data_IF_813139765697
#
_entry.id   IF_813139765697
#
_cell.length_a   1.000
_cell.length_b   1.000
_cell.length_c   1.000
_cell.angle_alpha   90.00
_cell.angle_beta   90.00
_cell.angle_gamma   90.00
#
_symmetry.space_group_name_H-M   'P 1'
#
loop_
_entity.id
_entity.type
_entity.pdbx_description
1 polymer ?
#
# COMPACT_ATOMS: atom_id res chain seq x y z
N UNK A 1 13.62 -23.94 10.12
CA UNK A 1 12.42 -23.13 9.44
C UNK A 1 12.31 -22.00 10.19
N UNK A 2 12.76 -21.38 9.48
CA UNK A 2 12.18 -19.49 9.61
C UNK A 2 11.16 -19.17 9.30
N UNK A 3 10.47 -18.49 10.34
CA UNK A 3 9.35 -18.42 9.89
C UNK A 3 9.44 -16.71 9.32
N UNK A 4 8.93 -16.89 8.23
CA UNK A 4 9.19 -15.89 7.75
C UNK A 4 7.29 -14.88 7.93
N UNK A 5 7.30 -14.27 9.21
CA UNK A 5 6.78 -13.26 9.41
C UNK A 5 6.48 -12.38 8.72
N UNK A 6 5.16 -11.85 8.51
CA UNK A 6 5.05 -10.75 7.24
C UNK A 6 5.63 -9.78 7.40
N UNK A 7 6.16 -8.94 6.77
CA UNK A 7 6.58 -7.58 6.94
C UNK A 7 6.15 -6.36 7.15
N UNK A 8 6.06 -5.81 8.76
CA UNK A 8 5.31 -4.89 9.13
C UNK A 8 5.60 -3.89 7.99
N UNK A 9 5.08 -2.99 7.63
CA UNK A 9 5.10 -1.48 7.39
C UNK A 9 6.18 -1.03 7.88
N UNK A 10 7.40 -0.53 7.69
CA UNK A 10 8.38 -0.17 8.28
C UNK A 10 10.04 -1.02 9.09
N UNK A 11 10.08 -2.19 7.99
CA UNK A 11 10.77 -2.65 8.45
C UNK A 11 11.87 -1.85 8.20
N UNK A 12 12.93 -1.15 9.16
CA UNK A 12 13.67 -0.03 9.09
C UNK A 12 14.92 -0.42 8.26
N UNK A 13 15.07 0.09 7.30
CA UNK A 13 15.96 0.17 6.24
C UNK A 13 17.47 1.22 6.82
N UNK A 14 17.91 -0.01 7.41
CA UNK A 14 19.54 1.13 8.07
C UNK A 14 20.12 1.59 6.69
N UNK A 15 19.93 2.91 6.70
CA UNK A 15 20.69 3.67 5.62
C UNK A 15 22.04 4.19 6.19
N UNK A 16 22.78 3.70 7.22
CA UNK A 16 24.12 4.33 7.67
C UNK A 16 23.85 5.45 8.45
N UNK A 17 22.56 6.26 8.32
CA UNK A 17 22.49 7.54 8.95
C UNK A 17 21.44 7.18 10.23
N UNK A 18 22.38 6.94 11.57
CA UNK A 18 21.52 6.49 12.69
C UNK A 18 20.94 7.42 13.65
N UNK A 19 20.65 8.74 12.84
CA UNK A 19 19.80 9.28 13.66
C UNK A 19 18.37 9.42 12.48
N UNK A 20 18.75 9.37 11.41
CA UNK A 20 17.36 9.37 10.24
C UNK A 20 16.24 8.06 10.49
N UNK A 21 17.50 6.88 10.62
CA UNK A 21 16.87 5.42 10.76
C UNK A 21 16.11 5.44 12.33
N UNK A 22 16.60 5.93 13.35
CA UNK A 22 15.71 5.91 14.63
C UNK A 22 14.83 7.24 14.55
N UNK A 23 14.58 8.26 13.54
CA UNK A 23 13.48 9.14 13.36
C UNK A 23 12.23 8.35 12.64
N UNK A 24 12.76 7.74 11.45
CA UNK A 24 11.88 7.02 10.52
C UNK A 24 10.95 5.57 11.37
N UNK A 25 12.19 4.75 11.98
CA UNK A 25 11.50 4.27 13.15
C UNK A 25 10.39 4.63 13.91
N UNK A 26 10.27 5.65 14.81
CA UNK A 26 9.40 6.54 15.74
C UNK A 26 8.20 6.88 14.89
N UNK A 27 8.29 7.03 13.85
CA UNK A 27 7.23 7.74 12.73
C UNK A 27 6.69 6.53 12.30
N UNK A 28 7.15 5.53 11.96
CA UNK A 28 6.39 4.25 11.77
C UNK A 28 5.43 3.42 12.70
N UNK A 29 5.77 3.52 14.00
CA UNK A 29 5.38 3.21 14.99
C UNK A 29 3.89 4.30 15.42
N UNK A 30 3.92 5.53 14.79
CA UNK A 30 2.95 6.31 14.76
C UNK A 30 1.93 6.30 14.25
N UNK A 31 2.28 5.30 13.26
CA UNK A 31 1.42 5.13 11.95
C UNK A 31 0.25 4.15 12.50
N UNK A 32 0.17 3.61 13.35
CA UNK A 32 -0.84 2.87 13.93
C UNK A 32 -1.21 3.23 14.70
N UNK A 33 -0.83 4.42 15.39
CA UNK A 33 -2.05 5.45 16.19
C UNK A 33 -1.55 6.32 17.14
N UNK A 34 -2.26 6.76 18.10
CA UNK A 34 -1.40 7.53 19.47
C UNK A 34 -0.55 6.59 20.04
N UNK A 35 0.66 6.74 20.83
CA UNK A 35 1.53 6.37 21.03
C UNK A 35 2.29 6.87 22.31
N UNK A 36 2.46 5.94 23.99
CA UNK A 36 3.28 7.04 24.71
C UNK A 36 4.88 6.48 24.57
N UNK A 37 5.34 7.54 25.77
CA UNK A 37 6.79 7.41 25.59
C UNK A 37 7.20 5.94 25.82
N UNK A 38 6.46 5.60 26.76
CA UNK A 38 6.98 4.47 26.98
C UNK A 38 6.88 3.48 26.34
N UNK A 39 5.56 3.33 25.40
CA UNK A 39 5.31 2.12 24.44
C UNK A 39 6.02 2.50 22.91
N UNK A 40 6.63 3.66 22.90
CA UNK A 40 7.51 4.04 21.38
C UNK A 40 8.79 3.33 21.94
N UNK A 41 9.60 3.90 23.23
CA UNK A 41 11.16 3.09 23.42
C UNK A 41 10.70 2.09 23.80
N UNK A 42 9.65 1.14 24.03
CA UNK A 42 10.14 -0.05 24.26
C UNK A 42 10.05 -1.04 22.92
N UNK A 43 8.84 0.04 22.42
CA UNK A 43 8.74 -1.02 20.83
C UNK A 43 10.59 -0.67 19.43
N UNK A 44 10.72 0.61 19.86
CA UNK A 44 11.93 0.97 19.20
C UNK A 44 12.85 0.61 19.57
N UNK A 45 13.34 0.15 20.89
CA UNK A 45 14.16 -0.53 21.30
C UNK A 45 15.36 0.89 22.01
N UNK A 46 14.52 1.85 21.62
CA UNK A 46 15.63 3.04 22.16
C UNK A 46 15.55 3.42 23.55
N UNK A 47 16.91 3.59 24.30
CA UNK A 47 16.42 4.19 25.40
C UNK A 47 15.73 5.50 25.91
N UNK A 48 14.70 5.59 26.89
CA UNK A 48 13.84 7.00 27.06
C UNK A 48 14.64 8.04 26.95
N UNK A 49 15.25 8.54 27.33
CA UNK A 49 16.04 9.68 26.94
C UNK A 49 16.49 10.02 25.56
N UNK A 50 16.46 9.58 25.00
CA UNK A 50 17.31 8.65 22.85
C UNK A 50 15.95 9.22 22.53
N UNK A 51 14.80 8.50 23.04
CA UNK A 51 13.46 8.57 22.59
C UNK A 51 12.89 10.11 22.70
N UNK A 52 12.44 10.24 24.05
CA UNK A 52 12.04 11.22 24.06
C UNK A 52 13.19 12.76 23.50
N UNK A 53 14.22 12.66 23.30
CA UNK A 53 15.41 13.73 22.67
C UNK A 53 14.96 13.83 20.79
N UNK A 54 14.66 12.65 20.67
CA UNK A 54 14.07 12.61 19.05
C UNK A 54 12.24 13.08 19.00
N UNK A 55 11.54 12.45 19.24
CA UNK A 55 10.51 12.98 19.74
C UNK A 55 10.32 14.67 19.57
N UNK A 56 10.97 15.21 20.49
CA UNK A 56 11.03 16.67 20.90
C UNK A 56 11.67 17.77 19.43
N UNK A 57 12.46 16.94 18.78
CA UNK A 57 12.81 17.34 17.32
C UNK A 57 11.93 16.98 16.67
N UNK A 58 11.27 15.95 16.73
CA UNK A 58 10.16 15.82 15.45
C UNK A 58 9.03 16.52 15.77
N UNK A 59 8.59 16.66 16.75
CA UNK A 59 7.53 17.90 17.16
C UNK A 59 7.87 19.25 16.81
N UNK A 60 9.08 20.12 17.74
CA UNK A 60 9.71 20.82 16.48
C UNK A 60 9.76 21.58 15.33
N UNK A 61 9.66 20.13 14.80
CA UNK A 61 9.62 19.99 12.83
C UNK A 61 7.74 19.80 12.32
N UNK A 62 7.11 19.94 13.44
CA UNK A 62 5.38 19.18 13.53
C UNK A 62 5.39 18.07 12.87
N UNK A 63 6.43 16.98 12.86
CA UNK A 63 5.95 15.99 11.86
C UNK A 63 5.42 14.88 13.33
N UNK A 64 5.38 15.22 14.36
CA UNK A 64 4.64 14.53 15.41
C UNK A 64 4.43 15.65 16.37
N UNK A 65 3.09 15.36 16.95
CA UNK A 65 2.52 16.64 17.71
C UNK A 65 2.16 15.32 18.99
N UNK A 66 1.52 16.23 20.88
CA UNK A 66 1.32 15.81 21.64
C UNK A 66 -0.17 15.76 21.36
N UNK A 67 -1.05 14.52 22.11
CA UNK A 67 -2.25 15.11 22.65
C UNK A 67 -2.54 15.91 23.85
N UNK A 68 -3.67 15.53 24.05
CA UNK A 68 -4.00 16.73 25.67
C UNK A 68 -3.81 15.52 26.70
N UNK A 69 -3.97 13.95 26.62
CA UNK A 69 -3.12 13.08 27.17
C UNK A 69 -1.73 12.72 26.94
N UNK A 70 -0.74 13.36 26.53
CA UNK A 70 0.69 13.60 26.34
C UNK A 70 1.47 12.78 25.52
N UNK A 71 0.23 11.76 25.00
CA UNK A 71 0.46 10.72 23.78
C UNK A 71 1.08 11.31 22.37
N UNK A 72 2.28 10.70 21.97
CA UNK A 72 2.48 10.83 20.54
C UNK A 72 1.37 11.15 19.41
N UNK A 73 1.47 11.78 18.21
CA UNK A 73 0.56 10.90 17.21
C UNK A 73 1.40 11.70 15.72
N UNK A 74 1.32 11.42 14.51
CA UNK A 74 1.66 11.74 13.68
C UNK A 74 1.40 13.51 13.57
N UNK A 75 1.76 14.36 13.23
CA UNK A 75 1.84 15.88 13.32
C UNK A 75 1.45 16.23 11.89
N UNK A 76 0.71 17.42 11.51
CA UNK A 76 0.09 18.41 10.58
C UNK A 76 1.44 18.27 9.07
N UNK A 77 2.71 18.51 9.57
CA UNK A 77 3.61 18.64 8.60
C UNK A 77 3.71 17.37 7.73
N UNK A 78 3.20 16.29 7.93
CA UNK A 78 3.41 15.19 7.12
C UNK A 78 2.09 15.15 6.12
N UNK A 79 1.27 15.91 6.32
CA UNK A 79 -0.21 15.74 5.08
C UNK A 79 0.62 17.45 4.49
N UNK A 80 1.08 18.07 5.09
CA UNK A 80 1.77 19.60 3.89
C UNK A 80 2.62 18.54 3.16
N UNK A 81 3.63 17.86 3.68
CA UNK A 81 4.54 17.22 2.81
C UNK A 81 3.81 16.35 1.31
N UNK A 82 3.17 15.38 2.13
CA UNK A 82 2.11 14.68 1.38
C UNK A 82 1.38 15.32 0.18
N UNK A 83 0.58 16.65 0.41
CA UNK A 83 0.54 17.25 -0.99
C UNK A 83 1.24 18.04 -1.68
N UNK A 84 2.17 18.12 -1.33
CA UNK A 84 3.02 18.59 -2.60
C UNK A 84 4.09 17.25 -3.18
N UNK A 85 3.97 15.79 -2.48
CA UNK A 85 4.89 14.83 -2.95
C UNK A 85 4.71 14.30 -4.06
N UNK A 86 3.61 14.69 -4.80
CA UNK A 86 3.43 13.99 -6.10
C UNK A 86 1.89 13.64 -6.33
N UNK A 87 1.53 13.08 -7.60
CA UNK A 87 0.22 12.66 -8.16
C UNK A 87 -0.10 11.73 -7.50
N UNK A 88 0.54 10.52 -6.91
CA UNK A 88 0.23 9.64 -6.24
C UNK A 88 -0.59 9.29 -5.55
N UNK A 89 -0.59 10.80 -4.56
CA UNK A 89 -1.65 10.91 -3.48
C UNK A 89 -2.58 11.66 -3.77
N UNK A 90 -2.86 12.11 -4.94
CA UNK A 90 -3.92 12.75 -5.78
C UNK A 90 -4.94 11.49 -6.19
N UNK A 91 -4.00 10.35 -6.28
CA UNK A 91 -4.59 9.53 -6.77
C UNK A 91 -5.14 8.31 -6.20
N UNK A 92 -4.76 8.27 -4.83
CA UNK A 92 -5.06 7.39 -3.91
C UNK A 92 -6.83 8.39 -3.15
N UNK A 93 -6.63 9.90 -3.09
CA UNK A 93 -7.73 10.33 -2.86
C UNK A 93 -8.97 9.95 -4.09
N UNK A 94 -8.96 10.05 -5.17
CA UNK A 94 -9.31 10.43 -6.50
C UNK A 94 -10.09 8.29 -6.21
N UNK A 95 -9.16 7.35 -6.03
CA UNK A 95 -9.43 6.08 -5.95
C UNK A 95 -10.35 5.66 -4.62
N UNK A 96 -10.12 6.37 -3.52
CA UNK A 96 -11.73 6.28 -2.41
C UNK A 96 -12.74 5.86 -2.69
N UNK A 97 -13.71 6.27 -3.62
CA UNK A 97 -14.78 6.09 -4.06
C UNK A 97 -14.99 4.92 -5.07
N UNK A 98 -13.70 3.92 -5.66
CA UNK A 98 -14.01 3.20 -6.14
C UNK A 98 -13.31 2.32 -5.70
N UNK A 99 -12.44 2.74 -4.37
CA UNK A 99 -11.92 1.36 -3.98
C UNK A 99 -13.29 0.88 -3.23
N UNK A 100 -14.14 1.78 -2.89
CA UNK A 100 -15.07 1.55 -1.78
C UNK A 100 -16.65 0.82 -2.36
N UNK A 101 -16.58 0.68 -3.26
CA UNK A 101 -17.41 0.38 -4.29
C UNK A 101 -16.98 -1.07 -4.76
N UNK A 102 -15.77 -1.42 -5.19
CA UNK A 102 -15.19 -2.42 -5.30
C UNK A 102 -15.35 -3.38 -4.12
N UNK A 103 -14.50 -3.01 -3.31
CA UNK A 103 -14.82 -4.02 -1.60
C UNK A 103 -16.07 -3.73 -1.38
N UNK A 104 -17.75 -3.11 -1.52
CA UNK A 104 -18.94 -3.28 -1.17
C UNK A 104 -19.37 -4.70 -2.19
N UNK A 105 -18.99 -4.81 -3.26
CA UNK A 105 -19.21 -5.29 -4.30
C UNK A 105 -18.74 -7.06 -4.23
N UNK A 106 -16.97 -6.90 -3.99
CA UNK A 106 -16.55 -7.89 -3.66
C UNK A 106 -16.47 -9.01 -2.61
N UNK A 107 -16.81 -7.92 -1.26
CA UNK A 107 -16.26 -8.30 0.16
C UNK A 107 -15.31 -8.50 0.02
N UNK A 108 -13.96 -8.54 -0.27
CA UNK A 108 -12.83 -9.09 -0.11
C UNK A 108 -12.10 -7.85 -0.24
N UNK A 109 -10.81 -8.10 0.38
CA UNK A 109 -9.80 -6.51 0.47
C UNK A 109 -9.56 -5.88 -0.86
N UNK A 110 -9.08 -4.60 -0.78
CA UNK A 110 -8.73 -3.92 -1.96
C UNK A 110 -7.93 -3.28 -2.03
N UNK A 111 -6.63 -3.06 -2.66
CA UNK A 111 -5.97 -2.11 -2.57
C UNK A 111 -5.61 -1.42 -4.09
N UNK A 112 -4.71 -0.18 -4.04
CA UNK A 112 -4.11 0.07 -5.27
C UNK A 112 -2.43 0.32 -4.70
N UNK A 113 -1.85 0.05 -5.79
CA UNK A 113 -0.77 -0.16 -5.79
C UNK A 113 0.01 0.68 -6.73
N UNK A 114 1.28 1.62 -6.32
CA UNK A 114 2.17 1.72 -7.49
C UNK A 114 3.72 1.56 -7.70
N UNK A 115 4.42 1.66 -8.61
CA UNK A 115 5.57 1.06 -8.66
C UNK A 115 6.76 2.33 -7.70
N UNK A 116 7.67 1.61 -6.92
CA UNK A 116 8.42 2.90 -5.89
C UNK A 116 9.79 1.86 -5.75
N UNK A 117 10.87 2.42 -6.23
CA UNK A 117 11.98 1.99 -6.04
C UNK A 117 12.14 0.51 -6.48
N UNK A 118 11.73 0.13 -7.59
CA UNK A 118 11.67 -1.91 -7.18
C UNK A 118 10.28 -2.60 -6.67
N UNK A 119 9.39 -1.97 -6.02
CA UNK A 119 8.62 -2.67 -5.58
C UNK A 119 7.27 -1.91 -5.85
N UNK A 120 6.22 -2.67 -5.59
CA UNK A 120 4.82 -2.19 -5.62
C UNK A 120 4.56 -1.64 -3.81
N UNK A 121 4.43 -0.04 -4.14
CA UNK A 121 4.05 0.72 -2.88
C UNK A 121 2.08 0.44 -2.81
N UNK A 122 1.40 0.32 -1.29
CA UNK A 122 0.51 0.26 -1.50
C UNK A 122 -0.27 1.80 -1.12
N UNK A 123 -0.78 2.45 -1.68
CA UNK A 123 -1.02 4.03 -1.87
C UNK A 123 -2.40 3.92 -0.98
N UNK A 124 -3.22 3.05 -1.13
CA UNK A 124 -5.01 2.97 -0.90
C UNK A 124 -5.02 1.70 -0.18
N UNK A 125 -5.85 1.36 0.49
CA UNK A 125 -6.47 0.09 0.65
C UNK A 125 -8.37 -0.10 1.78
N UNK A 126 -8.86 -0.82 1.30
CA UNK A 126 -9.85 -1.21 1.88
C UNK A 126 -9.81 -2.49 2.33
N UNK A 127 -9.66 -2.91 3.74
CA UNK A 127 -9.74 -4.12 4.13
C UNK A 127 -11.02 -4.94 4.68
N UNK A 128 -11.19 -6.37 4.00
CA UNK A 128 -12.99 -7.23 4.38
C UNK A 128 -12.55 -7.27 5.98
N UNK A 129 -13.72 -6.69 6.27
CA UNK A 129 -14.20 -6.70 7.50
C UNK A 129 -14.72 -8.17 8.53
N UNK A 130 -14.38 -9.09 7.78
CA UNK A 130 -14.42 -10.78 7.97
C UNK A 130 -13.65 -11.24 8.31
N UNK A 131 -13.25 -11.96 9.44
CA UNK A 131 -12.12 -13.18 9.37
C UNK A 131 -10.73 -13.07 9.09
N UNK A 132 -10.57 -14.40 7.76
CA UNK A 132 -9.40 -14.63 7.55
C UNK A 132 -9.32 -13.77 6.18
N UNK A 133 -8.59 -12.74 5.96
CA UNK A 133 -8.50 -11.66 5.06
C UNK A 133 -6.93 -11.67 4.92
N UNK A 134 -6.95 -10.96 3.77
CA UNK A 134 -5.23 -10.16 2.96
C UNK A 134 -5.48 -8.97 3.26
N UNK A 135 -4.76 -8.79 4.17
CA UNK A 135 -4.63 -7.18 5.16
C UNK A 135 -3.09 -6.40 4.65
N UNK A 136 -3.07 -5.94 3.72
CA UNK A 136 -1.92 -4.88 3.32
C UNK A 136 -2.18 -3.29 3.57
N UNK A 137 -0.76 -2.52 4.61
CA UNK A 137 -1.41 -1.64 4.87
C UNK A 137 -1.29 -0.91 4.18
N UNK A 138 -1.81 0.87 3.75
CA UNK A 138 -1.47 1.71 3.34
C UNK A 138 0.43 2.26 3.56
N UNK A 139 1.02 2.38 2.66
CA UNK A 139 2.40 2.18 2.44
C UNK A 139 3.54 1.15 2.74
N UNK A 140 2.76 0.14 2.86
CA UNK A 140 3.65 -1.40 2.51
C UNK A 140 3.98 -1.56 1.44
N UNK A 141 5.53 -2.05 1.35
CA UNK A 141 6.45 -2.35 0.09
C UNK A 141 6.62 -3.31 0.07
N UNK A 142 5.76 -4.01 -1.28
CA UNK A 142 5.84 -5.18 -1.75
C UNK A 142 6.64 -5.79 -2.24
N UNK A 143 6.92 -6.73 -2.76
CA UNK A 143 7.59 -7.06 -4.32
C UNK A 143 6.92 -7.44 -5.33
N UNK A 144 7.49 -6.84 -6.19
CA UNK A 144 7.32 -6.83 -7.79
C UNK A 144 6.82 -8.44 -8.29
N UNK A 145 8.00 -9.42 -7.98
CA UNK A 145 7.83 -10.64 -8.69
C UNK A 145 6.71 -11.75 -7.96
N UNK A 146 6.07 -11.07 -7.02
CA UNK A 146 4.85 -12.05 -6.58
C UNK A 146 3.62 -11.16 -6.26
N UNK A 147 2.56 -11.94 -6.84
CA UNK A 147 1.33 -11.46 -6.26
C UNK A 147 0.41 -10.59 -7.68
N UNK A 148 -0.61 -10.74 -8.00
CA UNK A 148 -1.23 -10.42 -9.29
C UNK A 148 -0.39 -8.61 -9.66
N UNK A 149 -1.07 -7.56 -8.25
CA UNK A 149 -0.32 -6.76 -8.96
C UNK A 149 1.13 -6.03 -9.11
N UNK A 150 1.63 -6.85 -8.43
CA UNK A 150 3.17 -7.08 -9.40
C UNK A 150 3.26 -7.67 -10.60
N UNK A 151 2.58 -8.39 -11.27
CA UNK A 151 2.56 -8.64 -12.68
C UNK A 151 1.87 -7.73 -13.01
N UNK A 152 1.15 -7.10 -12.82
CA UNK A 152 0.55 -5.98 -13.76
C UNK A 152 1.20 -4.76 -13.63
N UNK A 153 1.96 -4.64 -12.45
CA UNK A 153 3.09 -3.36 -12.87
C UNK A 153 4.58 -3.39 -13.58
N UNK A 154 4.93 -4.83 -13.34
CA UNK A 154 5.52 -5.25 -14.33
C UNK A 154 5.55 -5.45 -15.97
N UNK A 155 3.80 -5.66 -16.06
CA UNK A 155 3.57 -6.34 -17.69
C UNK A 155 3.80 -4.91 -18.41
N UNK A 156 4.10 -3.54 -17.77
CA UNK A 156 3.68 -2.35 -18.64
C UNK A 156 4.98 -1.48 -18.31
N UNK A 157 6.00 -1.99 -17.43
CA UNK A 157 7.25 -1.36 -16.81
C UNK A 157 8.35 -1.94 -17.72
N UNK A 158 8.64 -3.34 -17.73
CA UNK A 158 8.98 -4.09 -18.64
C UNK A 158 8.85 -4.55 -19.45
N UNK A 159 10.10 -4.18 -20.66
CA UNK A 159 10.13 -4.64 -21.97
C UNK A 159 10.70 -6.10 -21.87
N UNK A 160 10.86 -6.64 -21.60
CA UNK A 160 11.09 -8.04 -21.57
C UNK A 160 10.24 -8.89 -21.97
N UNK A 161 10.52 -9.87 -23.00
CA UNK A 161 9.52 -10.99 -23.70
C UNK A 161 9.23 -11.93 -22.89
N UNK A 162 9.14 -11.73 -21.25
CA UNK A 162 8.10 -12.63 -21.02
C UNK A 162 6.72 -12.98 -20.81
N UNK A 163 6.69 -13.93 -21.12
CA UNK A 163 5.21 -14.62 -22.02
C UNK A 163 4.12 -14.40 -21.17
N UNK A 164 4.32 -14.50 -20.08
CA UNK A 164 3.30 -13.84 -18.47
C UNK A 164 2.88 -13.09 -18.72
N UNK A 165 3.42 -11.85 -19.03
CA UNK A 165 3.75 -10.67 -18.81
C UNK A 165 2.77 -9.85 -20.15
N UNK A 166 3.06 -10.66 -20.98
CA UNK A 166 2.80 -10.43 -22.44
C UNK A 166 1.10 -10.65 -22.50
N UNK A 167 0.76 -11.73 -22.04
CA UNK A 167 -0.64 -11.96 -21.93
C UNK A 167 -1.24 -11.30 -20.84
N UNK A 168 -0.74 -10.78 -19.65
CA UNK A 168 -1.04 -9.80 -18.57
C UNK A 168 -1.51 -8.44 -19.46
N UNK A 169 -0.94 -8.29 -20.41
CA UNK A 169 -1.05 -7.23 -21.25
C UNK A 169 -2.01 -7.36 -22.45
N UNK A 170 -2.43 -8.33 -22.44
CA UNK A 170 -3.81 -8.66 -23.85
C UNK A 170 -4.52 -9.08 -23.18
N UNK A 171 -4.37 -9.71 -22.11
CA UNK A 171 -5.48 -9.89 -21.22
C UNK A 171 -6.38 -8.53 -20.16
N UNK A 172 -5.79 -7.97 -19.96
CA UNK A 172 -5.61 -6.52 -19.59
C UNK A 172 -5.67 -6.90 -17.78
N UNK A 173 -5.88 -7.94 -17.12
CA UNK A 173 -5.75 -8.38 -15.98
C UNK A 173 -4.41 -9.28 -15.42
N UNK A 174 -4.16 -9.77 -14.03
CA UNK A 174 -3.46 -10.99 -13.86
C UNK A 174 -3.90 -11.09 -12.73
N UNK A 175 -4.22 -12.47 -12.64
CA UNK A 175 -3.83 -13.27 -11.52
C UNK A 175 -3.04 -14.06 -10.52
N UNK A 176 -3.13 -14.12 -9.18
CA UNK A 176 -2.04 -15.13 -8.38
C UNK A 176 -2.75 -15.61 -7.70
N UNK A 177 -2.76 -16.91 -7.61
CA UNK A 177 -2.41 -17.74 -5.93
C UNK A 177 -1.90 -18.62 -5.46
N UNK A 178 -1.68 -18.07 -4.05
CA UNK A 178 -0.50 -18.70 -3.35
C UNK A 178 1.06 -18.04 -3.28
N UNK A 179 1.24 -17.15 -4.34
CA UNK A 179 3.00 -16.56 -4.72
C UNK A 179 3.19 -15.84 -3.70
N UNK A 180 2.63 -14.67 -3.19
CA UNK A 180 3.49 -13.78 -2.27
C UNK A 180 2.87 -14.44 -0.64
N UNK A 181 1.98 -15.32 -0.12
CA UNK A 181 1.54 -15.48 0.60
C UNK A 181 0.74 -17.03 0.43
N UNK A 182 0.99 -18.18 1.29
CA UNK A 182 -0.11 -19.19 1.19
C UNK A 182 -1.22 -19.75 1.74
N UNK A 183 -2.71 -19.51 0.55
CA UNK A 183 -3.64 -19.29 1.00
C UNK A 183 -4.51 -18.50 0.33
N UNK A 184 -3.74 -17.47 0.06
CA UNK A 184 -4.22 -16.10 -0.25
C UNK A 184 -4.41 -15.65 -2.21
N UNK A 185 -5.53 -15.58 -2.92
CA UNK A 185 -5.37 -15.42 -3.72
C UNK A 185 -5.94 -14.03 -3.86
N UNK A 186 -5.74 -13.37 -5.45
CA UNK A 186 -6.07 -12.13 -5.93
C UNK A 186 -5.84 -11.56 -7.30
N UNK A 187 -6.61 -11.36 -7.80
CA UNK A 187 -7.50 -10.44 -9.32
C UNK A 187 -6.57 -8.75 -9.09
N UNK A 188 -5.54 -8.51 -10.19
CA UNK A 188 -5.40 -6.82 -10.26
C UNK A 188 -5.32 -6.42 -11.91
N UNK A 189 -5.93 -5.50 -11.94
CA UNK A 189 -6.17 -4.55 -13.19
C UNK A 189 -5.31 -3.43 -13.38
N UNK A 190 -4.99 -2.97 -14.44
CA UNK A 190 -3.81 -1.67 -14.46
C UNK A 190 -5.15 -0.56 -14.57
N UNK A 191 -4.28 0.75 -13.77
CA UNK A 191 -4.96 2.04 -14.07
C UNK A 191 -4.23 2.56 -14.82
N UNK A 192 -5.09 3.54 -15.83
CA UNK A 192 -3.75 4.27 -17.02
C UNK A 192 -4.22 5.93 -16.70
N UNK A 193 -3.41 6.94 -16.98
CA UNK A 193 -3.21 8.48 -17.25
C UNK A 193 -2.71 8.27 -18.65
N UNK A 194 -3.96 8.78 -19.36
CA UNK A 194 -3.25 9.10 -20.96
C UNK A 194 -2.79 8.50 -21.47
N UNK A 195 -2.64 7.06 -21.31
CA UNK A 195 -2.06 5.84 -22.05
C UNK A 195 -0.64 5.27 -21.18
N UNK A 196 -0.29 5.81 -19.99
CA UNK A 196 0.85 5.52 -19.31
C UNK A 196 0.32 4.91 -17.58
N UNK A 197 0.76 4.17 -17.27
CA UNK A 197 0.40 3.00 -16.47
C UNK A 197 0.60 3.82 -14.93
N UNK A 198 0.13 4.08 -14.32
CA UNK A 198 0.45 4.34 -12.65
C UNK A 198 -0.18 3.49 -11.50
N UNK A 199 -0.85 2.69 -11.85
CA UNK A 199 -0.80 2.02 -10.20
C UNK A 199 -1.74 0.49 -11.07
N UNK A 200 -1.67 -0.39 -10.55
CA UNK A 200 -2.44 -1.31 -10.31
C UNK A 200 -3.60 -2.01 -9.20
N UNK A 201 -5.13 -1.76 -9.45
CA UNK A 201 -5.86 -1.75 -8.92
C UNK A 201 -5.88 -3.37 -8.87
N UNK A 202 -6.36 -4.22 -7.46
CA UNK A 202 -6.16 -5.19 -6.73
C UNK A 202 -7.10 -5.79 -5.78
N UNK A 203 -7.89 -6.50 -6.23
CA UNK A 203 -8.77 -7.32 -5.12
C UNK A 203 -7.89 -8.66 -4.71
N UNK A 204 -8.11 -9.17 -3.43
CA UNK A 204 -7.37 -10.12 -2.60
C UNK A 204 -8.25 -10.50 -1.00
N UNK A 205 -7.90 -12.39 -1.27
CA UNK A 205 -8.49 -12.69 -0.47
C UNK A 205 -8.27 -14.23 -0.32
N UNK A 206 -8.74 -14.96 0.80
CA UNK A 206 -8.38 -16.26 1.01
C UNK A 206 -8.83 -16.93 -0.16
N UNK A 207 -8.14 -18.09 -0.79
CA UNK A 207 -8.01 -18.74 -1.58
C UNK A 207 -9.96 -19.51 -1.70
N UNK A 208 -10.13 -19.84 -0.42
CA UNK A 208 -11.07 -20.70 -0.15
C UNK A 208 -12.42 -19.72 -0.68
N UNK A 209 -12.62 -18.41 -0.84
CA UNK A 209 -13.82 -17.78 -1.21
C UNK A 209 -13.34 -17.22 -2.49
N UNK A 210 -11.72 -17.48 -3.06
CA UNK A 210 -11.51 -16.33 -4.47
C UNK A 210 -11.25 -17.97 -5.37
N UNK A 211 -11.09 -18.83 -4.75
CA UNK A 211 -11.15 -20.24 -5.60
C UNK A 211 -9.31 -19.99 -6.19
N UNK A 212 -9.26 -21.62 -7.08
CA UNK A 212 -7.82 -21.69 -7.81
C UNK A 212 -7.86 -21.21 -8.93
N UNK A 213 -9.26 -20.38 -9.26
CA UNK A 213 -9.11 -19.61 -10.41
C UNK A 213 -9.86 -18.12 -10.39
N UNK A 214 -9.75 -17.27 -9.48
CA UNK A 214 -9.64 -16.31 -8.66
C UNK A 214 -9.88 -15.08 -10.12
N UNK A 215 -9.50 -15.20 -11.16
CA UNK A 215 -9.74 -14.80 -12.26
C UNK A 215 -11.13 -15.05 -13.15
N UNK A 216 -11.53 -15.78 -13.32
CA UNK A 216 -13.17 -15.98 -13.32
C UNK A 216 -14.22 -15.25 -12.78
N UNK A 217 -13.67 -15.46 -11.57
CA UNK A 217 -14.87 -14.37 -11.07
C UNK A 217 -14.65 -12.83 -10.62
N UNK A 218 -13.29 -12.38 -10.82
CA UNK A 218 -12.71 -10.86 -10.63
C UNK A 218 -12.59 -10.44 -11.58
N UNK A 219 -11.89 -10.73 -12.68
CA UNK A 219 -11.38 -10.17 -14.08
C UNK A 219 -12.30 -8.46 -14.64
N UNK A 220 -13.94 -9.33 -14.54
CA UNK A 220 -14.85 -8.18 -15.22
C UNK A 220 -14.89 -7.07 -14.16
N UNK A 221 -14.99 -7.53 -12.83
CA UNK A 221 -15.39 -6.36 -11.95
C UNK A 221 -14.02 -5.40 -11.55
N UNK A 222 -12.69 -6.52 -11.36
CA UNK A 222 -11.79 -5.66 -11.42
C UNK A 222 -11.22 -4.57 -12.30
N UNK A 223 -11.22 -5.13 -13.40
CA UNK A 223 -11.18 -4.33 -14.88
C UNK A 223 -11.79 -3.26 -15.00
N UNK A 224 -13.49 -3.26 -15.00
CA UNK A 224 -14.23 -2.08 -14.64
C UNK A 224 -14.26 -1.02 -14.04
N UNK A 225 -13.26 -1.51 -12.73
CA UNK A 225 -13.04 -0.77 -11.39
C UNK A 225 -12.08 0.21 -12.00
N UNK A 226 -10.96 -0.36 -12.17
CA UNK A 226 -9.73 -0.33 -12.82
C UNK A 226 -10.00 1.00 -14.25
N UNK A 227 -10.46 0.23 -15.11
CA UNK A 227 -11.21 1.72 -16.31
C UNK A 227 -11.89 2.62 -15.80
N UNK A 228 -12.98 2.68 -14.65
CA UNK A 228 -13.55 4.16 -13.95
C UNK A 228 -12.23 4.56 -13.40
N UNK A 229 -11.41 4.38 -12.59
CA UNK A 229 -10.53 4.87 -12.53
C UNK A 229 -9.80 5.83 -13.34
N UNK A 230 -9.17 5.02 -14.44
CA UNK A 230 -8.20 5.69 -15.41
C UNK A 230 -9.05 6.96 -15.85
N UNK A 231 -10.46 6.62 -16.20
CA UNK A 231 -11.52 7.87 -17.26
C UNK A 231 -11.45 8.84 -15.99
N UNK A 232 -11.78 8.67 -14.37
CA UNK A 232 -11.77 9.88 -13.59
C UNK A 232 -10.10 11.04 -13.41
N UNK A 233 -8.87 9.97 -13.87
CA UNK A 233 -7.37 10.63 -13.97
C UNK A 233 -7.20 11.34 -15.39
N UNK A 234 -8.61 11.05 -16.56
CA UNK A 234 -8.50 11.62 -17.39
C UNK A 234 -9.72 12.97 -17.89
N UNK A 235 -9.99 13.48 -17.08
CA UNK A 235 -11.26 14.28 -17.38
C UNK A 235 -9.99 15.71 -16.54
N UNK A 236 -9.98 16.83 -16.78
CA UNK A 236 -9.82 18.35 -16.99
C UNK A 236 -10.35 17.85 -15.03
N UNK A 237 -9.97 18.27 -14.15
CA UNK A 237 -10.13 19.06 -13.04
C UNK A 237 -10.83 20.70 -13.41
N UNK A 238 -12.37 20.38 -13.47
CA UNK A 238 -13.66 21.53 -13.75
C UNK A 238 -12.80 22.56 -12.42
N UNK A 239 -11.95 23.66 -12.94
CA UNK A 239 -11.96 25.13 -12.31
C UNK A 239 -12.72 25.40 -11.52
#
# INVERSE_FOLDING_TARGET
>A
MDSLQGARPGASRTTGVGVLDRCVALLNLLADGPQTLRSLSAASRLPRPTAHRLLVALEAHRLVVRDAGGAFRLGPRLTELAAVAGPELDLASLAGPVLDELHRTTRESVQLYVLSGGHRLCIAARDSGTGLRDSVPVGALLPLAAGSGGKVLLAWSDASGDSELTEVREQGWAASVAEREPGVASVSAPVFRAGVLLAALCVSGPVSRLSEAPGRKLSGVVTAAAGQLSSLLTEPTAE
#
